data_IF_682818383947
#
_entry.id   IF_682818383947
#
_cell.length_a   1.000
_cell.length_b   1.000
_cell.length_c   1.000
_cell.angle_alpha   90.00
_cell.angle_beta   90.00
_cell.angle_gamma   90.00
#
_symmetry.space_group_name_H-M   'P 1'
#
loop_
_entity.id
_entity.type
_entity.pdbx_description
1 polymer ?
#
# COMPACT_ATOMS: atom_id res chain seq x y z
N UNK A 1 37.92 58.62 -23.77
CA UNK A 1 38.79 57.55 -22.41
C UNK A 1 37.73 56.87 -21.40
N UNK A 2 36.23 56.52 -21.46
CA UNK A 2 35.32 56.03 -20.51
C UNK A 2 34.63 54.38 -21.10
N UNK A 3 35.30 53.85 -21.85
CA UNK A 3 35.00 52.52 -22.54
C UNK A 3 35.06 51.13 -21.33
N UNK A 4 36.24 51.41 -20.76
CA UNK A 4 37.05 50.33 -19.76
C UNK A 4 36.65 49.77 -18.63
N UNK A 5 36.16 51.29 -18.37
CA UNK A 5 35.79 50.86 -16.85
C UNK A 5 34.21 49.88 -16.72
N UNK A 6 33.65 49.92 -17.49
CA UNK A 6 32.23 49.53 -17.31
C UNK A 6 32.34 47.86 -17.66
N UNK A 7 33.21 46.84 -18.51
CA UNK A 7 33.53 46.10 -18.93
C UNK A 7 34.04 45.05 -17.89
N UNK A 8 35.00 46.07 -16.95
CA UNK A 8 35.63 45.22 -15.69
C UNK A 8 34.64 44.67 -14.46
N UNK A 9 33.51 46.02 -14.32
CA UNK A 9 32.86 45.91 -12.94
C UNK A 9 31.48 44.41 -13.31
N UNK A 10 31.38 44.45 -15.08
CA UNK A 10 30.59 42.99 -15.07
C UNK A 10 30.61 41.64 -14.89
N UNK A 11 32.50 42.35 -15.16
CA UNK A 11 33.28 40.43 -15.45
C UNK A 11 33.38 40.01 -13.88
N UNK A 12 33.21 41.24 -12.51
CA UNK A 12 33.23 40.45 -11.49
C UNK A 12 32.20 40.70 -10.51
N UNK A 13 31.07 40.88 -11.03
CA UNK A 13 29.84 40.35 -11.07
C UNK A 13 29.39 39.29 -10.89
N UNK A 14 29.28 38.48 -12.30
CA UNK A 14 29.42 37.08 -12.82
C UNK A 14 30.20 36.08 -12.56
N UNK A 15 31.47 36.77 -11.81
CA UNK A 15 32.87 35.84 -10.57
C UNK A 15 31.91 35.73 -9.62
N UNK A 16 32.02 36.63 -8.97
CA UNK A 16 30.36 36.45 -7.28
C UNK A 16 29.37 35.73 -7.35
N UNK A 17 28.27 35.60 -8.18
CA UNK A 17 27.49 34.78 -8.21
C UNK A 17 27.31 33.22 -8.64
N UNK A 18 28.73 33.07 -8.49
CA UNK A 18 28.94 31.58 -9.48
C UNK A 18 29.71 30.41 -7.89
N UNK A 19 29.85 31.78 -6.88
CA UNK A 19 30.73 30.71 -5.88
C UNK A 19 29.40 30.70 -4.70
N UNK A 20 28.35 31.31 -4.79
CA UNK A 20 27.54 31.07 -3.81
C UNK A 20 26.26 29.99 -4.10
N UNK A 21 26.13 29.58 -5.02
CA UNK A 21 25.27 28.33 -5.48
C UNK A 21 26.04 27.16 -5.06
N UNK A 22 27.35 26.72 -5.35
CA UNK A 22 28.19 25.65 -5.01
C UNK A 22 27.99 25.53 -3.60
N UNK A 23 28.01 26.57 -2.68
CA UNK A 23 27.91 26.78 -1.10
C UNK A 23 26.93 25.91 -0.57
N UNK A 24 25.71 26.60 -0.90
CA UNK A 24 24.45 26.32 -0.43
C UNK A 24 24.26 24.19 -0.77
N UNK A 25 24.40 24.15 -1.94
CA UNK A 25 24.66 22.65 -2.28
C UNK A 25 25.18 21.78 -2.02
N UNK A 26 26.46 22.42 -1.27
CA UNK A 26 27.26 21.57 -0.37
C UNK A 26 26.73 20.61 0.61
N UNK A 27 26.38 22.16 1.61
CA UNK A 27 25.48 22.27 2.70
C UNK A 27 24.30 21.06 2.91
N UNK A 28 23.81 21.24 1.65
CA UNK A 28 22.30 20.55 2.12
C UNK A 28 22.75 19.09 1.73
N UNK A 29 23.81 18.95 0.50
CA UNK A 29 23.97 17.17 0.78
C UNK A 29 24.90 17.12 1.97
N UNK A 30 25.67 17.32 2.97
CA UNK A 30 25.60 17.50 4.05
C UNK A 30 24.68 16.81 4.91
N UNK A 31 23.48 17.59 4.66
CA UNK A 31 22.69 17.61 5.71
C UNK A 31 21.76 16.67 5.41
N UNK A 32 21.47 16.30 4.16
CA UNK A 32 20.84 14.99 3.41
C UNK A 32 21.57 13.48 3.89
N UNK A 33 22.71 13.61 4.16
CA UNK A 33 24.08 12.71 4.12
C UNK A 33 23.60 12.70 6.06
N UNK A 34 23.32 13.34 6.89
CA UNK A 34 23.88 13.13 7.80
C UNK A 34 22.29 12.89 8.59
N UNK A 35 20.89 13.16 7.47
CA UNK A 35 19.79 12.65 7.79
C UNK A 35 19.65 10.91 7.43
N UNK A 36 20.48 10.49 6.78
CA UNK A 36 20.93 9.50 6.58
C UNK A 36 21.18 8.64 7.68
N UNK A 37 22.41 9.22 7.87
CA UNK A 37 23.32 8.44 9.66
C UNK A 37 21.90 8.22 10.46
N UNK A 38 20.91 9.41 10.78
CA UNK A 38 19.88 9.14 11.78
C UNK A 38 19.15 8.48 11.45
N UNK A 39 18.80 7.81 9.90
CA UNK A 39 17.98 6.85 10.09
C UNK A 39 18.58 5.60 10.06
N UNK A 40 19.86 5.46 10.11
CA UNK A 40 20.63 4.24 10.22
C UNK A 40 20.86 3.76 11.68
N UNK A 41 20.63 4.99 12.69
CA UNK A 41 20.74 5.00 14.08
C UNK A 41 19.63 5.06 14.59
N UNK A 42 18.66 4.57 13.94
CA UNK A 42 17.18 4.49 14.27
C UNK A 42 17.10 5.73 15.08
N UNK A 43 16.84 6.66 14.70
CA UNK A 43 16.81 8.24 15.35
C UNK A 43 15.63 8.86 14.64
N UNK A 44 14.67 8.25 14.02
CA UNK A 44 13.76 8.42 13.18
C UNK A 44 13.12 10.56 13.20
N UNK A 45 12.90 10.49 14.63
CA UNK A 45 12.08 11.72 14.86
C UNK A 45 13.09 12.92 14.46
N UNK A 46 14.06 12.62 14.51
CA UNK A 46 15.50 13.81 14.00
C UNK A 46 15.59 13.74 13.00
N UNK A 47 15.55 12.38 12.14
CA UNK A 47 15.58 12.77 10.69
C UNK A 47 14.52 13.37 9.55
N UNK A 48 13.07 12.88 10.42
CA UNK A 48 11.85 13.44 10.04
C UNK A 48 12.01 15.19 9.85
N UNK A 49 11.88 15.74 11.27
CA UNK A 49 12.41 17.16 11.50
C UNK A 49 13.13 17.39 10.69
N UNK A 50 14.56 17.20 10.59
CA UNK A 50 15.51 18.09 9.47
C UNK A 50 14.82 17.51 8.06
N UNK A 51 14.51 16.88 7.45
CA UNK A 51 14.19 16.14 6.29
C UNK A 51 12.63 17.19 5.68
N UNK A 52 11.96 17.72 6.76
CA UNK A 52 10.48 18.37 6.58
C UNK A 52 11.06 19.77 6.44
N UNK A 53 12.12 20.35 6.76
CA UNK A 53 12.53 21.41 7.18
C UNK A 53 13.33 21.70 5.86
N UNK A 54 14.01 20.71 5.46
CA UNK A 54 14.72 20.91 4.25
C UNK A 54 13.86 20.88 3.19
N UNK A 55 12.66 19.98 3.09
CA UNK A 55 11.47 19.99 2.20
C UNK A 55 11.02 21.13 1.81
N UNK A 56 10.69 22.47 2.74
CA UNK A 56 10.25 23.29 2.14
C UNK A 56 10.87 24.36 1.64
N UNK A 57 11.86 23.93 1.65
CA UNK A 57 12.86 24.93 0.67
C UNK A 57 13.45 24.09 -0.34
N UNK A 58 12.90 23.29 -0.93
CA UNK A 58 13.65 22.27 -1.87
C UNK A 58 12.73 20.89 -1.78
N UNK A 59 11.99 20.80 -3.18
CA UNK A 59 11.76 19.56 -3.61
C UNK A 59 12.45 18.65 -4.08
N UNK A 60 13.45 18.34 -3.77
CA UNK A 60 14.97 17.40 -4.04
C UNK A 60 14.27 16.12 -3.86
N UNK A 61 14.30 15.24 -4.85
CA UNK A 61 14.15 13.75 -4.92
C UNK A 61 14.46 13.29 -3.98
N UNK A 62 15.95 13.25 -3.22
CA UNK A 62 16.49 12.81 -2.47
C UNK A 62 16.04 13.16 -1.33
N UNK A 63 15.23 14.28 -0.61
CA UNK A 63 14.50 14.21 0.21
C UNK A 63 13.61 13.91 0.54
N UNK A 64 12.91 13.80 -0.67
CA UNK A 64 11.40 12.80 -0.42
C UNK A 64 11.65 11.13 -0.19
N UNK A 65 12.28 10.97 -0.70
CA UNK A 65 12.84 9.11 -0.74
C UNK A 65 13.73 9.00 0.91
N UNK A 66 14.73 10.01 1.09
CA UNK A 66 15.13 10.00 2.98
C UNK A 66 13.63 10.18 3.89
N UNK A 67 13.11 10.99 3.31
CA UNK A 67 11.85 11.08 4.62
C UNK A 67 10.66 10.15 4.24
N UNK A 68 10.43 10.01 3.46
CA UNK A 68 9.49 8.80 2.82
C UNK A 68 10.12 7.13 3.96
N UNK A 69 11.37 6.87 3.55
CA UNK A 69 12.75 5.95 4.26
C UNK A 69 12.38 6.51 5.78
N UNK A 70 12.42 7.98 6.38
CA UNK A 70 12.31 7.66 7.85
C UNK A 70 11.01 7.52 8.71
N UNK A 71 10.20 7.86 7.73
CA UNK A 71 8.50 7.33 8.40
C UNK A 71 8.19 6.15 8.11
N UNK A 72 8.57 5.34 6.65
CA UNK A 72 8.59 3.93 7.10
C UNK A 72 9.39 3.44 8.01
N UNK A 73 10.44 3.52 8.75
CA UNK A 73 11.77 3.17 9.38
C UNK A 73 10.69 3.43 11.01
N UNK A 74 10.34 4.27 11.30
CA UNK A 74 9.57 4.51 12.73
C UNK A 74 8.19 3.60 12.90
N UNK A 75 7.80 3.56 11.60
CA UNK A 75 6.53 2.30 11.41
C UNK A 75 7.16 1.04 11.64
N UNK A 76 8.45 0.99 11.98
CA UNK A 76 8.84 -1.15 12.16
C UNK A 76 9.66 -1.40 10.85
N UNK A 77 9.72 -0.24 9.64
CA UNK A 77 10.15 -1.16 8.27
C UNK A 77 11.73 -1.30 8.60
N UNK A 78 12.38 -2.28 8.21
CA UNK A 78 13.82 -1.99 8.12
C UNK A 78 14.25 -2.55 7.06
N UNK A 79 15.50 -1.60 6.07
CA UNK A 79 15.93 -2.28 5.11
C UNK A 79 16.10 -3.73 4.53
N UNK A 80 16.22 -4.47 5.86
CA UNK A 80 16.44 -5.74 5.54
C UNK A 80 15.77 -6.39 5.58
N UNK A 81 14.32 -6.36 6.01
CA UNK A 81 13.07 -6.82 6.02
C UNK A 81 12.97 -7.15 4.74
N UNK A 82 13.15 -6.21 3.62
CA UNK A 82 12.62 -6.45 2.10
C UNK A 82 13.64 -7.40 1.33
N UNK A 83 14.80 -7.71 2.12
CA UNK A 83 15.58 -8.77 1.23
C UNK A 83 15.24 -10.01 1.86
N UNK A 84 14.50 -10.57 3.06
CA UNK A 84 13.62 -11.59 3.42
C UNK A 84 12.30 -11.39 3.04
N UNK A 85 11.42 -10.57 2.55
CA UNK A 85 10.10 -10.39 1.92
C UNK A 85 10.75 -11.18 0.85
N UNK A 86 11.54 -10.72 -0.12
CA UNK A 86 12.17 -11.00 -0.99
C UNK A 86 12.11 -12.74 -1.54
N UNK A 87 13.28 -13.37 -0.54
CA UNK A 87 13.48 -14.26 -0.79
C UNK A 87 12.38 -15.39 0.18
N UNK A 88 11.86 -15.16 1.10
CA UNK A 88 10.09 -15.68 1.18
C UNK A 88 9.31 -15.78 0.05
N UNK A 89 8.81 -14.49 -1.02
CA UNK A 89 8.27 -14.69 -1.61
C UNK A 89 8.89 -15.44 -3.26
N UNK A 90 9.85 -15.98 -3.31
CA UNK A 90 10.50 -16.69 -4.50
C UNK A 90 10.82 -18.09 -3.75
N UNK A 91 10.55 -18.49 -2.35
CA UNK A 91 10.20 -19.72 -1.54
C UNK A 91 8.50 -20.06 -1.92
N UNK A 92 7.74 -18.88 -2.28
CA UNK A 92 6.10 -19.33 -2.06
C UNK A 92 6.10 -20.04 -3.37
N UNK A 93 6.42 -18.93 -4.49
CA UNK A 93 6.47 -19.20 -6.38
C UNK A 93 6.82 -20.57 -6.39
N UNK A 94 7.78 -21.31 -5.46
CA UNK A 94 8.75 -22.57 -6.25
C UNK A 94 7.72 -23.54 -5.37
N UNK A 95 7.07 -23.40 -4.09
CA UNK A 95 5.92 -23.68 -3.37
C UNK A 95 4.79 -24.29 -4.51
N UNK A 96 4.20 -22.96 -5.02
CA UNK A 96 3.00 -22.96 -5.92
C UNK A 96 3.40 -23.57 -7.10
N UNK A 97 4.62 -23.93 -7.65
CA UNK A 97 4.99 -24.49 -8.69
C UNK A 97 5.20 -26.16 -8.70
N UNK A 98 5.37 -25.94 -7.31
CA UNK A 98 5.39 -27.82 -6.81
C UNK A 98 3.84 -28.35 -6.39
N UNK A 99 2.97 -27.23 -6.01
CA UNK A 99 1.73 -27.91 -6.12
C UNK A 99 0.94 -28.67 -7.32
N UNK A 100 0.52 -30.01 -6.90
CA UNK A 100 -0.10 -30.69 -7.76
C UNK A 100 -1.14 -30.19 -7.79
N UNK A 101 -1.62 -29.63 -9.04
CA UNK A 101 -3.04 -29.46 -9.89
C UNK A 101 -4.02 -30.79 -9.30
N UNK A 102 -3.57 -31.80 -9.30
CA UNK A 102 -5.12 -32.44 -8.93
C UNK A 102 -5.22 -32.93 -7.00
N UNK A 103 -4.12 -31.91 -6.54
CA UNK A 103 -4.52 -32.27 -5.26
C UNK A 103 -5.66 -31.43 -4.84
N UNK A 104 -6.31 -32.42 -3.28
CA UNK A 104 -7.43 -32.65 -3.28
C UNK A 104 -8.17 -31.26 -2.99
N UNK A 105 -9.68 -31.55 -3.63
CA UNK A 105 -10.25 -30.07 -3.28
C UNK A 105 -10.50 -29.94 -1.58
N UNK A 106 -9.90 -28.50 -0.90
CA UNK A 106 -10.43 -27.89 0.10
C UNK A 106 -11.79 -28.28 0.43
N UNK A 107 -12.77 -27.95 -0.61
CA UNK A 107 -14.00 -28.54 -0.12
C UNK A 107 -14.27 -29.35 -1.21
N UNK A 108 -15.45 -30.34 -1.16
CA UNK A 108 -15.55 -31.62 -1.95
C UNK A 108 -16.70 -31.71 -2.32
N UNK A 109 -17.21 -31.40 -3.39
CA UNK A 109 -19.21 -31.78 -3.13
C UNK A 109 -19.10 -32.84 -2.75
N UNK A 110 -18.51 -34.11 -2.48
CA UNK A 110 -19.11 -35.57 -1.97
C UNK A 110 -18.46 -35.39 -0.06
N UNK A 111 -17.65 -34.32 0.33
CA UNK A 111 -17.56 -34.12 1.74
C UNK A 111 -18.95 -33.38 2.40
N UNK A 112 -20.40 -32.80 1.64
CA UNK A 112 -21.22 -32.38 2.11
C UNK A 112 -22.01 -33.28 2.42
N UNK A 113 -23.16 -32.26 3.35
CA UNK A 113 -24.16 -33.40 4.04
C UNK A 113 -25.67 -33.37 2.93
N UNK A 114 -26.34 -34.95 3.22
CA UNK A 114 -27.35 -35.09 2.14
C UNK A 114 -28.47 -33.91 1.65
N UNK A 115 -28.42 -32.82 3.02
CA UNK A 115 -29.47 -32.70 3.06
C UNK A 115 -29.17 -30.95 2.66
N UNK A 116 -27.73 -30.69 1.66
CA UNK A 116 -27.38 -29.77 1.00
C UNK A 116 -27.78 -29.60 0.00
N UNK A 117 -28.54 -28.49 -0.84
CA UNK A 117 -29.28 -27.88 -2.06
C UNK A 117 -28.58 -28.23 -3.23
N UNK A 118 -28.82 -29.33 -4.03
CA UNK A 118 -28.21 -29.40 -5.17
C UNK A 118 -27.25 -28.47 -6.16
N UNK A 119 -27.65 -27.28 -6.25
CA UNK A 119 -27.62 -26.29 -6.28
C UNK A 119 -25.99 -25.32 -5.53
N UNK A 120 -26.05 -25.93 -4.50
CA UNK A 120 -24.88 -25.88 -3.55
C UNK A 120 -23.63 -26.25 -4.05
N UNK A 121 -23.64 -27.72 -3.80
CA UNK A 121 -23.14 -28.64 -4.14
C UNK A 121 -22.30 -28.51 -6.19
N UNK A 122 -23.34 -27.48 -7.15
CA UNK A 122 -22.21 -27.13 -8.20
C UNK A 122 -21.88 -25.64 -8.14
N UNK A 123 -21.82 -24.91 -6.95
CA UNK A 123 -20.97 -23.79 -6.69
C UNK A 123 -19.77 -24.00 -6.42
N UNK A 124 -19.76 -25.39 -5.56
CA UNK A 124 -18.66 -25.78 -4.66
C UNK A 124 -17.11 -25.73 -5.77
N UNK A 125 -17.20 -26.16 -6.90
CA UNK A 125 -15.81 -26.58 -7.48
C UNK A 125 -15.43 -24.78 -7.70
N UNK A 126 -16.52 -23.81 -8.02
CA UNK A 126 -15.79 -22.32 -8.05
C UNK A 126 -15.59 -21.88 -6.97
N UNK A 127 -16.12 -21.91 -6.03
CA UNK A 127 -15.80 -21.40 -4.67
C UNK A 127 -14.37 -22.25 -4.09
N UNK A 128 -14.18 -23.30 -4.27
CA UNK A 128 -12.66 -23.79 -3.86
C UNK A 128 -11.87 -23.36 -4.71
N UNK A 129 -11.81 -23.43 -5.88
CA UNK A 129 -11.25 -22.36 -6.77
C UNK A 129 -10.93 -21.45 -6.42
N UNK A 130 -11.58 -20.27 -6.02
CA UNK A 130 -11.68 -18.81 -5.65
C UNK A 130 -10.95 -19.04 -4.02
N UNK A 131 -10.91 -19.87 -2.85
CA UNK A 131 -10.57 -20.01 -1.60
C UNK A 131 -9.33 -20.42 -1.88
N UNK A 132 -8.90 -21.16 -3.15
CA UNK A 132 -7.51 -21.96 -3.08
C UNK A 132 -6.84 -20.21 -3.69
N UNK A 133 -7.48 -19.67 -4.54
CA UNK A 133 -6.50 -18.05 -4.73
C UNK A 133 -6.43 -17.31 -4.00
N UNK A 134 -7.53 -17.26 -2.68
CA UNK A 134 -7.76 -16.35 -1.92
C UNK A 134 -6.42 -17.16 -1.26
N UNK A 135 -5.69 -18.26 -1.05
CA UNK A 135 -4.91 -18.49 0.01
C UNK A 135 -3.83 -18.77 -0.39
N UNK A 136 -3.64 -18.77 -1.92
CA UNK A 136 -2.68 -18.29 -2.39
C UNK A 136 -1.53 -16.79 -2.22
N UNK A 137 -2.55 -15.84 -2.33
CA UNK A 137 -2.84 -14.54 -2.23
C UNK A 137 -2.51 -14.27 -0.39
N UNK A 138 -2.89 -14.67 0.28
CA UNK A 138 -2.71 -14.64 1.55
C UNK A 138 -1.23 -15.63 2.12
N UNK A 139 -1.00 -16.19 1.26
CA UNK A 139 0.22 -16.47 1.35
C UNK A 139 1.61 -15.94 1.16
N UNK A 140 0.97 -15.35 0.11
CA UNK A 140 2.24 -14.12 -0.96
C UNK A 140 2.42 -12.77 0.17
N UNK A 141 1.12 -12.62 0.45
CA UNK A 141 0.91 -11.58 1.42
C UNK A 141 1.79 -11.81 2.68
N UNK A 142 1.68 -13.05 3.21
CA UNK A 142 2.31 -13.42 5.02
C UNK A 142 3.72 -13.06 4.56
N UNK A 143 4.45 -12.72 3.43
CA UNK A 143 5.92 -12.71 3.38
C UNK A 143 6.32 -11.17 3.74
N UNK A 144 5.29 -10.29 3.78
CA UNK A 144 5.70 -8.97 3.98
C UNK A 144 5.81 -8.66 5.78
N UNK A 145 6.29 -7.32 6.22
CA UNK A 145 5.72 -7.37 7.35
C UNK A 145 4.48 -7.02 7.60
N UNK A 146 4.16 -7.05 9.34
CA UNK A 146 2.51 -6.60 9.76
C UNK A 146 3.19 -5.29 10.10
N UNK A 147 2.33 -4.25 9.85
CA UNK A 147 2.20 -2.94 10.55
C UNK A 147 0.93 -2.61 11.65
N UNK A 148 1.70 -2.51 12.85
CA UNK A 148 0.23 -2.14 14.07
C UNK A 148 -0.47 -0.66 13.12
N UNK A 149 -1.78 -1.00 13.66
CA UNK A 149 -2.53 0.61 13.68
C UNK A 149 -2.36 1.86 13.67
N UNK A 150 -1.64 1.82 15.14
CA UNK A 150 -0.80 3.00 15.71
C UNK A 150 0.46 3.67 14.90
N UNK A 151 0.73 2.09 13.85
CA UNK A 151 1.89 3.34 13.09
C UNK A 151 1.64 2.94 11.64
N UNK A 152 0.34 3.09 11.02
CA UNK A 152 -0.04 2.94 9.61
C UNK A 152 -0.30 4.51 8.87
N UNK A 153 -0.47 5.29 10.36
CA UNK A 153 -0.08 6.55 9.41
C UNK A 153 1.21 7.12 9.53
N UNK A 154 2.19 6.73 10.08
CA UNK A 154 3.36 7.04 9.48
C UNK A 154 3.72 6.36 7.84
N UNK A 155 3.21 4.72 7.49
CA UNK A 155 3.41 4.13 6.25
C UNK A 155 2.58 5.07 5.51
N UNK A 156 1.36 5.93 5.70
CA UNK A 156 0.40 6.67 4.50
C UNK A 156 1.42 7.95 4.76
N UNK A 157 2.20 8.89 5.61
CA UNK A 157 2.53 9.86 5.17
C UNK A 157 3.77 9.91 4.46
N UNK A 158 4.73 8.55 4.39
CA UNK A 158 5.76 8.49 3.73
C UNK A 158 5.02 7.81 2.22
N UNK A 159 3.85 7.49 1.89
CA UNK A 159 3.18 7.75 0.72
C UNK A 159 3.22 8.80 0.08
N UNK A 160 2.40 9.81 0.93
CA UNK A 160 1.98 10.59 0.53
C UNK A 160 3.43 11.54 0.15
N UNK A 161 4.19 12.20 0.99
CA UNK A 161 5.50 12.22 0.33
C UNK A 161 6.35 11.92 -1.46
N UNK A 162 6.26 10.14 -0.84
CA UNK A 162 6.60 9.55 -2.34
C UNK A 162 5.65 10.06 -3.68
N UNK A 163 4.53 10.34 -3.72
CA UNK A 163 3.00 10.65 -4.25
C UNK A 163 3.46 12.11 -5.14
N UNK A 164 4.10 12.61 -5.08
CA UNK A 164 4.30 14.03 -5.33
C UNK A 164 5.74 13.65 -6.60
N UNK A 165 6.44 12.35 -6.69
CA UNK A 165 7.08 12.36 -7.70
C UNK A 165 6.87 11.67 -8.50
N UNK A 166 7.69 12.14 -10.31
CA UNK A 166 6.67 11.27 -11.47
C UNK A 166 8.05 10.20 -11.36
N UNK A 167 8.79 10.17 -10.59
CA UNK A 167 10.16 9.27 -11.30
C UNK A 167 10.15 7.80 -10.86
N UNK A 168 10.16 6.61 -11.50
CA UNK A 168 9.99 5.43 -11.37
C UNK A 168 9.99 4.73 -9.79
N UNK A 169 11.32 5.00 -9.07
CA UNK A 169 11.56 4.71 -8.57
C UNK A 169 11.12 4.80 -7.30
N UNK A 170 10.84 5.76 -6.94
CA UNK A 170 9.67 6.49 -5.93
C UNK A 170 8.42 6.58 -5.96
N UNK A 171 7.77 5.63 -7.37
CA UNK A 171 6.48 5.10 -7.74
C UNK A 171 6.38 3.95 -6.83
N UNK A 172 7.44 2.88 -7.79
CA UNK A 172 7.36 1.49 -6.96
C UNK A 172 7.96 1.29 -5.51
N UNK A 173 8.47 2.58 -4.74
CA UNK A 173 8.66 2.34 -3.61
C UNK A 173 7.49 3.15 -2.43
N UNK A 174 6.81 3.63 -3.65
CA UNK A 174 4.91 3.72 -2.82
C UNK A 174 4.22 2.95 -3.27
N UNK A 175 4.15 1.87 -3.90
CA UNK A 175 3.74 0.78 -3.97
C UNK A 175 3.94 -0.17 -3.44
N UNK A 176 5.46 -0.52 -3.00
CA UNK A 176 5.59 -1.86 -2.09
C UNK A 176 5.16 -0.91 -0.90
N UNK A 177 4.80 0.58 -0.50
CA UNK A 177 4.35 0.78 0.76
C UNK A 177 2.89 0.63 1.09
N UNK A 178 2.46 0.36 0.09
CA UNK A 178 0.91 0.52 -0.18
C UNK A 178 0.70 -1.19 -0.06
N UNK A 179 1.57 -2.05 -0.62
CA UNK A 179 0.94 -3.40 -0.57
C UNK A 179 1.28 -3.78 1.26
N UNK A 180 2.35 -3.51 1.53
CA UNK A 180 2.56 -3.86 3.14
C UNK A 180 1.14 -3.24 3.97
N UNK A 181 0.56 -1.88 3.84
CA UNK A 181 -0.16 -1.29 4.04
C UNK A 181 -1.75 -2.28 3.81
N UNK A 182 -1.76 -2.13 2.63
CA UNK A 182 -3.10 -3.20 2.17
C UNK A 182 -3.41 -4.65 3.30
N UNK A 183 -2.32 -5.33 3.33
CA UNK A 183 -1.42 -6.70 4.11
C UNK A 183 -2.09 -5.88 5.16
N UNK A 184 -2.27 -5.55 5.91
CA UNK A 184 -2.46 -4.94 7.47
C UNK A 184 -3.93 -4.85 7.68
N UNK A 185 -4.57 -3.75 6.71
CA UNK A 185 -5.88 -4.02 6.71
C UNK A 185 -6.87 -5.38 6.51
N UNK A 186 -5.71 -6.28 5.65
CA UNK A 186 -6.82 -7.36 5.65
C UNK A 186 -6.73 -8.22 6.50
N UNK A 187 -5.34 -8.08 7.66
CA UNK A 187 -5.57 -8.89 8.51
C UNK A 187 -6.10 -8.76 9.64
N UNK A 188 -6.25 -7.29 9.78
CA UNK A 188 -7.52 -6.79 10.72
C UNK A 188 -9.14 -6.97 10.08
N UNK A 189 -9.26 -7.24 8.62
CA UNK A 189 -10.40 -7.72 8.62
C UNK A 189 -10.49 -9.40 9.02
N UNK A 190 -9.40 -10.03 8.95
CA UNK A 190 -9.83 -11.45 9.11
C UNK A 190 -9.61 -11.99 10.69
N UNK A 191 -9.32 -11.34 11.38
CA UNK A 191 -8.97 -11.17 12.38
C UNK A 191 -10.55 -11.12 13.28
N UNK A 192 -11.21 -10.17 12.49
CA UNK A 192 -12.48 -9.85 12.80
C UNK A 192 -13.93 -10.98 13.00
N UNK A 193 -12.97 -11.95 11.38
CA UNK A 193 -14.01 -12.98 11.33
C UNK A 193 -14.19 -14.00 12.47
N UNK A 194 -13.36 -13.91 13.06
CA UNK A 194 -13.71 -14.93 14.29
C UNK A 194 -15.32 -14.52 15.33
N UNK A 195 -14.84 -12.73 15.62
CA UNK A 195 -15.84 -12.39 15.93
C UNK A 195 -17.67 -12.70 15.29
N UNK A 196 -17.63 -12.62 14.21
CA UNK A 196 -18.84 -13.61 13.66
C UNK A 196 -19.38 -13.84 14.12
N UNK A 197 -18.98 -15.67 14.60
CA UNK A 197 -19.79 -16.72 15.07
C UNK A 197 -19.83 -16.56 16.41
N UNK A 198 -19.74 -15.41 17.08
CA UNK A 198 -20.34 -14.95 18.63
C UNK A 198 -21.61 -13.87 18.45
N UNK A 199 -21.38 -13.50 16.83
CA UNK A 199 -22.17 -12.02 16.96
C UNK A 199 -24.03 -12.58 16.51
N UNK A 200 -24.88 -11.83 16.79
CA UNK A 200 -26.22 -12.33 17.45
C UNK A 200 -27.01 -11.36 15.83
N UNK A 201 -26.76 -10.25 16.12
CA UNK A 201 -26.77 -8.99 14.86
C UNK A 201 -26.96 -9.86 12.87
N UNK A 202 -25.75 -10.73 13.60
CA UNK A 202 -26.17 -11.13 11.70
C UNK A 202 -25.32 -10.23 10.84
N UNK A 203 -25.92 -10.27 9.56
CA UNK A 203 -25.38 -9.44 8.43
C UNK A 203 -25.40 -7.72 8.90
N UNK A 204 -26.17 -7.87 9.83
CA UNK A 204 -26.78 -6.39 10.44
C UNK A 204 -25.53 -5.86 11.22
N UNK A 205 -24.51 -6.62 12.07
CA UNK A 205 -23.65 -6.47 12.81
C UNK A 205 -22.79 -4.97 12.16
N UNK A 206 -21.90 -4.26 13.88
CA UNK A 206 -20.76 -3.69 13.53
C UNK A 206 -19.53 -4.02 13.02
N UNK A 207 -19.35 -5.48 13.29
CA UNK A 207 -18.57 -6.16 12.70
C UNK A 207 -18.46 -6.30 11.83
N UNK A 208 -19.27 -6.65 10.59
CA UNK A 208 -19.67 -6.86 9.08
C UNK A 208 -19.40 -5.32 8.42
N UNK A 209 -19.88 -4.41 9.26
CA UNK A 209 -19.31 -2.90 8.73
C UNK A 209 -17.92 -2.81 8.89
N UNK A 210 -17.50 -3.03 10.05
CA UNK A 210 -15.85 -2.88 10.19
C UNK A 210 -14.86 -3.87 8.99
N UNK A 211 -15.15 -4.96 9.07
CA UNK A 211 -14.56 -5.78 7.89
C UNK A 211 -14.89 -5.21 6.21
N UNK A 212 -16.15 -4.81 6.00
CA UNK A 212 -16.37 -3.70 4.67
C UNK A 212 -15.30 -2.62 4.57
N UNK A 213 -15.59 -1.61 5.61
CA UNK A 213 -14.52 -1.02 5.50
C UNK A 213 -12.97 -1.22 5.55
N UNK A 214 -12.92 -2.40 6.11
CA UNK A 214 -11.30 -2.38 5.87
C UNK A 214 -11.52 -3.10 4.51
N UNK A 215 -11.98 -3.79 3.72
CA UNK A 215 -12.08 -4.37 2.43
C UNK A 215 -12.17 -3.06 1.67
N UNK A 216 -12.86 -2.20 1.55
CA UNK A 216 -12.78 -0.34 1.01
C UNK A 216 -11.56 -0.08 0.85
N UNK A 217 -10.57 -0.06 2.18
CA UNK A 217 -9.29 0.79 2.13
C UNK A 217 -8.86 -0.13 1.59
N UNK A 218 -8.44 -1.63 1.09
CA UNK A 218 -7.79 -2.53 0.71
C UNK A 218 -7.70 -2.63 -0.78
N UNK A 219 -9.48 -1.82 -1.05
CA UNK A 219 -9.85 -1.99 -2.72
C UNK A 219 -8.74 -0.54 -3.29
N UNK A 220 -9.20 0.31 -2.45
CA UNK A 220 -8.47 1.84 -3.01
C UNK A 220 -7.40 1.95 -2.84
N UNK A 221 -6.29 0.76 -1.98
CA UNK A 221 -4.85 0.55 -2.02
C UNK A 221 -4.78 -0.17 -2.98
N UNK A 222 -5.26 -1.26 -3.60
CA UNK A 222 -4.95 -1.90 -4.74
C UNK A 222 -5.16 -1.05 -5.87
N UNK A 223 -5.90 -0.34 -6.46
CA UNK A 223 -6.18 0.63 -7.65
C UNK A 223 -4.62 1.49 -7.56
N UNK A 224 -4.41 2.35 -6.29
CA UNK A 224 -3.21 3.53 -5.83
C UNK A 224 -1.79 2.15 -6.29
N UNK A 225 -2.26 1.52 -5.91
CA UNK A 225 -0.48 0.23 -6.16
C UNK A 225 -0.43 0.02 -7.64
N UNK A 226 -1.65 -0.26 -8.35
CA UNK A 226 -1.35 -0.62 -10.12
C UNK A 226 -1.49 0.49 -10.99
N UNK A 227 -1.63 1.84 -10.08
CA UNK A 227 -1.31 2.89 -10.84
C UNK A 227 -0.05 3.66 -10.72
N UNK A 228 0.34 3.23 -9.47
CA UNK A 228 2.24 3.52 -9.12
C UNK A 228 2.76 2.49 -10.03
N UNK A 229 2.31 1.17 -9.88
CA UNK A 229 3.33 0.02 -10.68
C UNK A 229 2.94 0.29 -12.11
N UNK A 230 2.54 1.12 -12.87
CA UNK A 230 1.88 1.72 -14.18
C UNK A 230 3.20 2.65 -14.65
N UNK A 231 3.26 3.35 -13.42
CA UNK A 231 4.14 5.12 -13.90
C UNK A 231 5.52 3.96 -13.24
N UNK A 232 5.67 2.90 -12.44
CA UNK A 232 7.39 2.67 -12.19
C UNK A 232 8.08 1.71 -13.40
N UNK A 233 6.61 0.96 -14.30
CA UNK A 233 6.57 -0.40 -14.96
C UNK A 233 6.16 0.22 -16.34
N UNK A 234 6.77 1.40 -17.44
CA UNK A 234 6.28 1.78 -18.22
C UNK A 234 6.28 0.53 -19.58
N UNK A 235 7.59 -0.20 -19.68
CA UNK A 235 6.58 -1.44 -20.50
C UNK A 235 5.97 -2.33 -20.20
N UNK A 236 5.80 -2.20 -19.20
CA UNK A 236 4.51 -3.44 -18.58
C UNK A 236 2.86 -2.04 -18.86
N UNK A 237 2.53 -1.08 -18.88
CA UNK A 237 1.70 -0.37 -18.88
C UNK A 237 0.75 -0.59 -19.25
N UNK A 238 0.28 -1.42 -20.60
CA UNK A 238 -0.54 -1.82 -21.37
C UNK A 238 -1.21 -3.43 -20.39
N UNK A 239 -0.27 -4.16 -20.07
CA UNK A 239 -0.70 -5.08 -18.95
C UNK A 239 -1.58 -4.89 -18.11
N UNK A 240 -0.73 -3.95 -17.17
CA UNK A 240 -1.17 -3.14 -15.66
C UNK A 240 -2.88 -2.41 -16.14
N UNK A 241 -3.30 -1.82 -16.93
CA UNK A 241 -4.16 -0.84 -18.13
C UNK A 241 -5.35 -2.07 -17.99
N UNK A 242 -4.78 -3.16 -19.04
CA UNK A 242 -5.72 -4.50 -18.63
C UNK A 242 -6.25 -4.84 -17.37
N UNK A 243 -5.61 -4.72 -16.44
CA UNK A 243 -5.88 -5.11 -14.85
C UNK A 243 -6.61 -3.95 -13.91
N UNK A 244 -6.50 -3.40 -14.16
CA UNK A 244 -7.40 -1.99 -14.13
C UNK A 244 -8.30 -1.85 -14.42
N UNK A 245 -8.21 -2.42 -15.67
CA UNK A 245 -9.94 -2.31 -16.56
C UNK A 245 -10.77 -3.19 -15.72
N UNK A 246 -9.98 -4.68 -15.31
CA UNK A 246 -10.73 -5.75 -14.98
C UNK A 246 -11.52 -5.30 -13.19
N UNK A 247 -9.95 -4.13 -12.81
CA UNK A 247 -10.99 -4.43 -11.03
C UNK A 247 -11.68 -2.50 -11.24
N UNK A 248 -12.12 -2.19 -11.82
CA UNK A 248 -12.51 -1.06 -11.96
C UNK A 248 -13.77 -1.07 -11.71
N UNK A 249 -13.95 -0.47 -10.37
CA UNK A 249 -15.80 -0.68 -10.04
C UNK A 249 -16.71 0.70 -10.72
N UNK A 250 -17.56 0.14 -11.28
CA UNK A 250 -18.61 1.29 -11.82
C UNK A 250 -19.06 2.40 -10.65
N UNK A 251 -19.47 3.18 -11.34
CA UNK A 251 -19.79 4.97 -10.01
C UNK A 251 -20.98 4.21 -9.32
N UNK A 252 -21.63 3.58 -9.81
CA UNK A 252 -22.49 2.68 -8.79
C UNK A 252 -22.49 1.73 -7.96
N UNK A 253 -21.27 0.97 -7.93
CA UNK A 253 -20.37 0.22 -7.15
C UNK A 253 -19.64 0.94 -6.31
N UNK A 254 -18.98 1.88 -6.84
CA UNK A 254 -18.23 2.81 -5.76
C UNK A 254 -19.09 3.40 -4.76
N UNK A 255 -20.53 3.99 -5.36
CA UNK A 255 -21.29 4.27 -4.52
C UNK A 255 -21.82 3.46 -3.73
N UNK A 256 -22.40 2.06 -3.58
CA UNK A 256 -22.41 1.32 -2.98
C UNK A 256 -21.55 0.93 -2.01
N UNK A 257 -20.48 0.66 -2.68
CA UNK A 257 -18.65 0.52 -1.65
C UNK A 257 -18.47 1.50 -0.56
N UNK A 258 -18.89 2.64 -1.00
CA UNK A 258 -18.80 4.14 -0.42
C UNK A 258 -19.84 3.99 0.67
N UNK A 259 -20.89 3.23 0.88
CA UNK A 259 -22.03 3.28 1.44
C UNK A 259 -21.86 2.53 2.32
N UNK A 260 -21.68 1.51 2.07
CA UNK A 260 -21.01 -0.12 3.08
C UNK A 260 -19.92 0.15 3.67
N UNK A 261 -19.15 0.96 3.89
CA UNK A 261 -17.53 1.08 4.69
C UNK A 261 -18.00 2.70 5.46
N UNK A 262 -18.42 3.01 5.72
CA UNK A 262 -18.77 3.82 7.25
C UNK A 262 -18.46 3.61 8.67
N UNK A 263 -17.10 4.06 9.39
CA UNK A 263 -17.42 3.75 10.72
C UNK A 263 -18.44 4.12 11.18
N UNK A 264 -18.57 2.44 12.21
CA UNK A 264 -19.24 2.95 13.64
C UNK A 264 -20.42 3.23 13.53
N UNK A 265 -20.60 1.66 14.49
CA UNK A 265 -21.75 2.09 15.52
C UNK A 265 -23.78 1.58 14.43
N UNK A 266 -23.58 1.98 13.03
CA UNK A 266 -24.52 1.98 12.21
C UNK A 266 -25.18 0.33 11.54
N UNK A 267 -25.78 -0.32 12.23
CA UNK A 267 -25.92 -1.76 11.54
C UNK A 267 -26.30 -1.21 10.23
N UNK A 268 -25.41 -2.32 8.87
CA UNK A 268 -25.27 -2.39 7.09
C UNK A 268 -27.23 -2.31 7.14
N UNK A 269 -28.04 -2.88 7.85
CA UNK A 269 -29.38 -3.52 7.66
C UNK A 269 -30.30 -1.97 7.63
N UNK A 270 -29.89 -1.00 8.66
CA UNK A 270 -30.54 0.55 8.47
C UNK A 270 -30.34 1.15 7.47
N UNK A 271 -29.42 1.06 6.39
CA UNK A 271 -28.98 1.67 5.44
C UNK A 271 -28.92 0.59 4.04
N UNK A 272 -29.33 -0.53 4.26
CA UNK A 272 -29.82 -1.29 3.34
C UNK A 272 -30.84 -2.57 3.87
N UNK A 273 -31.85 -2.46 3.60
CA UNK A 273 -33.07 -3.16 3.75
C UNK A 273 -32.80 -4.36 2.94
N UNK A 274 -32.60 -4.52 2.24
CA UNK A 274 -32.62 -5.75 1.06
C UNK A 274 -31.27 -6.73 1.95
N UNK A 275 -31.00 -6.46 2.39
CA UNK A 275 -29.81 -7.11 3.55
C UNK A 275 -30.76 -8.02 4.31
N UNK A 276 -31.45 -7.13 5.18
CA UNK A 276 -32.71 -8.10 6.26
C UNK A 276 -33.17 -9.12 5.47
N UNK A 277 -33.35 -9.66 4.49
CA UNK A 277 -33.84 -10.36 3.60
C UNK A 277 -33.13 -11.48 4.02
N UNK A 278 -32.14 -11.49 3.80
CA UNK A 278 -30.55 -12.25 3.29
C UNK A 278 -30.30 -13.55 4.66
N UNK A 279 -31.13 -13.15 5.50
CA UNK A 279 -30.45 -14.04 7.02
C UNK A 279 -31.88 -14.46 7.98
N UNK A 280 -32.15 -15.67 7.57
CA UNK A 280 -32.53 -16.63 9.23
C UNK A 280 -31.51 -17.49 8.20
#
# INVERSE_FOLDING_TARGET
MRIGALALAAAFLFLTLGCQNNRSERVRESEIDRAGALIDQERYDEAITLLEDMRKDSGQLKIKVYLASAYAGRAGLKSVEYWQVSKRYKQILEEEKNEDPKAAAILSPKSLPGAVPRWIRFAIPHFDKKLREFNRVRSRLSALPLIPEEKRADIEKARDVLSESANEGPRLYRAVLGIILMRSHFEEANERVAELNTDKEGNCSPVVGSILHQLKISYVLTVEILSDLRLAFPSKAAEIDAELAKNQLTPAQREQLESLARPEGRSVCKEFPVLKGLGR
#
